data_IF_728617627410
#
_entry.id   IF_728617627410
#
_cell.length_a   1.000
_cell.length_b   1.000
_cell.length_c   1.000
_cell.angle_alpha   90.00
_cell.angle_beta   90.00
_cell.angle_gamma   90.00
#
_symmetry.space_group_name_H-M   'P 1'
#
loop_
_entity.id
_entity.type
_entity.pdbx_description
1 polymer ?
#
# COMPACT_ATOMS: atom_id res chain seq x y z
N UNK A 1 6.50 -4.82 35.65
CA UNK A 1 5.87 -6.06 36.34
C UNK A 1 3.88 -6.34 37.00
N UNK A 2 3.67 -5.08 36.53
CA UNK A 2 2.40 -5.01 37.08
C UNK A 2 1.46 -4.91 36.37
N UNK A 3 1.66 -5.01 34.92
CA UNK A 3 0.46 -4.25 33.48
C UNK A 3 0.18 -5.68 32.97
N UNK A 4 0.97 -7.08 32.78
CA UNK A 4 0.31 -7.81 31.94
C UNK A 4 -0.56 -8.73 32.90
N UNK A 5 -0.76 -8.43 34.34
CA UNK A 5 -1.69 -9.19 34.81
C UNK A 5 -3.32 -8.64 34.92
N UNK A 6 -3.64 -7.49 34.71
CA UNK A 6 -4.87 -6.65 34.14
C UNK A 6 -4.82 -6.90 32.43
N UNK A 7 -4.00 -6.75 31.82
CA UNK A 7 -4.40 -7.33 30.39
C UNK A 7 -4.95 -8.67 30.43
N UNK A 8 -4.08 -10.36 31.22
CA UNK A 8 -4.74 -11.04 31.42
C UNK A 8 -5.80 -11.30 31.98
N UNK A 9 -6.36 -10.63 32.85
CA UNK A 9 -7.86 -10.41 33.46
C UNK A 9 -8.74 -10.33 32.31
N UNK A 10 -8.54 -8.98 31.37
CA UNK A 10 -9.39 -8.53 30.22
C UNK A 10 -9.48 -9.55 29.38
N UNK A 11 -8.26 -10.09 28.77
CA UNK A 11 -8.87 -11.55 27.96
C UNK A 11 -9.61 -12.57 28.31
N UNK A 12 -8.85 -13.21 29.92
CA UNK A 12 -9.93 -14.12 30.98
C UNK A 12 -11.62 -13.38 30.27
N UNK A 13 -11.61 -12.45 30.43
CA UNK A 13 -12.99 -11.47 30.48
C UNK A 13 -13.84 -11.53 29.29
N UNK A 14 -12.78 -11.41 28.48
CA UNK A 14 -13.53 -11.45 26.91
C UNK A 14 -13.74 -12.81 26.69
N UNK A 15 -13.01 -13.99 26.82
CA UNK A 15 -12.53 -15.19 26.46
C UNK A 15 -14.07 -15.86 27.67
N UNK A 16 -14.52 -15.78 28.64
CA UNK A 16 -15.66 -16.07 29.07
C UNK A 16 -16.94 -15.21 28.62
N UNK A 17 -16.78 -14.19 28.16
CA UNK A 17 -18.20 -13.82 27.46
C UNK A 17 -18.59 -14.70 26.58
N UNK A 18 -17.34 -14.54 25.32
CA UNK A 18 -17.49 -15.42 23.86
C UNK A 18 -17.87 -17.21 24.48
N UNK A 19 -17.14 -17.81 25.40
CA UNK A 19 -17.38 -18.52 25.96
C UNK A 19 -19.14 -19.06 26.67
N UNK A 20 -19.49 -18.43 27.16
CA UNK A 20 -20.84 -18.28 27.94
C UNK A 20 -22.08 -17.69 26.45
N UNK A 21 -21.13 -16.87 25.34
CA UNK A 21 -22.49 -16.77 24.34
C UNK A 21 -22.21 -18.36 23.77
N UNK A 22 -21.76 -18.71 23.00
CA UNK A 22 -21.38 -19.74 22.61
C UNK A 22 -22.54 -21.28 23.44
N UNK A 23 -22.06 -21.13 24.70
CA UNK A 23 -22.94 -22.28 25.73
C UNK A 23 -24.16 -21.65 25.55
N UNK A 24 -24.77 -20.28 25.00
CA UNK A 24 -26.34 -19.89 25.17
C UNK A 24 -26.91 -19.43 26.27
N UNK A 25 -25.81 -19.02 27.05
CA UNK A 25 -26.22 -17.94 28.69
C UNK A 25 -26.42 -17.13 28.27
N UNK A 26 -25.82 -16.35 27.08
CA UNK A 26 -25.83 -15.04 26.41
C UNK A 26 -26.45 -14.62 25.16
N UNK A 27 -27.43 -13.85 25.00
CA UNK A 27 -27.90 -13.84 23.43
C UNK A 27 -27.36 -12.84 23.08
N UNK A 28 -25.78 -12.19 22.71
CA UNK A 28 -25.17 -11.23 22.75
C UNK A 28 -25.21 -11.72 21.08
N UNK A 29 -25.81 -11.00 20.10
CA UNK A 29 -25.24 -10.86 18.79
C UNK A 29 -23.78 -10.84 18.43
N UNK A 30 -22.64 -12.18 18.67
CA UNK A 30 -21.41 -11.79 18.01
C UNK A 30 -21.53 -10.53 16.87
N UNK A 31 -22.26 -10.79 15.92
CA UNK A 31 -22.18 -9.87 15.18
C UNK A 31 -22.87 -8.15 15.03
N UNK A 32 -23.09 -7.88 16.57
CA UNK A 32 -23.23 -6.92 16.97
C UNK A 32 -22.35 -6.05 17.70
N UNK A 33 -21.27 -6.98 18.95
CA UNK A 33 -20.42 -6.88 19.58
C UNK A 33 -18.87 -6.25 18.70
N UNK A 34 -18.36 -6.89 17.97
CA UNK A 34 -17.43 -7.00 17.45
C UNK A 34 -16.54 -5.41 17.51
N UNK A 35 -17.81 -4.45 16.90
CA UNK A 35 -16.87 -2.41 16.94
C UNK A 35 -16.64 -2.53 17.73
N UNK A 36 -17.07 -3.25 19.47
CA UNK A 36 -16.53 -2.58 20.80
C UNK A 36 -15.08 -2.59 20.95
N UNK A 37 -14.20 -4.13 20.03
CA UNK A 37 -13.03 -4.51 20.00
C UNK A 37 -12.10 -3.44 19.45
N UNK A 38 -12.89 -2.35 18.45
CA UNK A 38 -12.14 -1.07 18.15
C UNK A 38 -11.54 -0.21 19.29
N UNK A 39 -13.03 0.23 19.72
CA UNK A 39 -13.37 1.05 21.12
C UNK A 39 -12.18 0.63 22.16
N UNK A 40 -12.26 -0.25 22.74
CA UNK A 40 -11.39 -1.26 24.00
C UNK A 40 -9.85 -1.05 22.97
N UNK A 41 -9.71 -1.23 22.08
CA UNK A 41 -8.64 -1.11 21.41
C UNK A 41 -8.03 0.33 21.29
N UNK A 42 -8.81 1.36 21.23
CA UNK A 42 -8.27 2.92 21.29
C UNK A 42 -8.29 3.15 22.70
N UNK A 43 -9.12 3.22 24.00
CA UNK A 43 -9.09 2.94 24.83
C UNK A 43 -7.79 2.49 25.50
N UNK A 44 -7.11 1.54 25.44
CA UNK A 44 -5.86 0.93 25.73
C UNK A 44 -5.03 1.56 25.24
N UNK A 45 -4.49 2.54 23.59
CA UNK A 45 -4.20 2.68 23.47
C UNK A 45 -3.86 4.21 24.19
N UNK A 46 -4.79 5.01 23.84
CA UNK A 46 -5.14 5.97 25.12
C UNK A 46 -4.43 5.99 26.02
N UNK A 47 -4.93 4.65 27.45
CA UNK A 47 -4.68 4.73 28.73
C UNK A 47 -2.95 4.26 28.43
N UNK A 48 -2.63 3.55 27.78
CA UNK A 48 -1.25 3.53 27.19
C UNK A 48 0.11 4.18 27.56
N UNK A 49 -0.38 5.65 26.41
CA UNK A 49 -0.29 6.95 26.47
C UNK A 49 -0.04 7.99 28.17
N UNK A 50 -1.37 7.71 28.71
CA UNK A 50 -1.85 8.47 29.99
C UNK A 50 -0.83 7.68 30.88
N UNK A 51 -0.70 6.17 31.15
CA UNK A 51 0.17 5.68 32.06
C UNK A 51 1.86 6.06 31.67
N UNK A 52 2.37 6.77 30.47
CA UNK A 52 3.75 6.82 30.10
C UNK A 52 3.57 8.39 30.83
N UNK A 53 2.98 9.25 31.90
CA UNK A 53 3.17 10.53 31.82
C UNK A 53 2.86 11.45 30.66
N UNK A 54 2.01 11.16 29.41
CA UNK A 54 1.90 12.13 28.57
C UNK A 54 3.26 12.32 27.81
N UNK A 55 4.26 11.22 27.49
CA UNK A 55 5.60 11.18 27.31
C UNK A 55 5.41 11.97 25.95
N UNK A 56 6.17 12.52 24.93
CA UNK A 56 5.89 13.56 24.00
C UNK A 56 6.40 12.24 22.94
N UNK A 57 7.51 11.57 23.25
CA UNK A 57 8.29 10.26 22.64
C UNK A 57 7.32 9.23 22.50
N UNK A 58 6.27 9.13 23.41
CA UNK A 58 5.43 7.54 23.31
C UNK A 58 3.98 8.48 22.25
N UNK A 59 3.77 9.84 21.62
CA UNK A 59 2.85 10.19 21.46
C UNK A 59 2.83 9.07 20.25
N UNK A 60 3.55 8.82 19.45
CA UNK A 60 3.14 7.17 18.38
C UNK A 60 2.04 6.59 18.80
N UNK A 61 1.65 5.96 19.81
CA UNK A 61 0.97 5.17 20.76
C UNK A 61 -0.70 5.69 20.06
N UNK A 62 -0.84 6.69 20.39
CA UNK A 62 -2.20 7.74 19.62
C UNK A 62 -2.63 7.90 18.12
N UNK A 63 -1.67 7.20 17.46
CA UNK A 63 -1.77 7.19 15.88
C UNK A 63 -3.07 5.77 15.79
N UNK A 64 -2.56 4.71 16.49
CA UNK A 64 -3.52 3.67 16.51
C UNK A 64 -4.51 3.64 17.28
N UNK A 65 -4.23 4.72 18.41
CA UNK A 65 -5.65 4.58 19.30
C UNK A 65 -6.59 5.94 18.52
N UNK A 66 -5.95 6.74 17.90
CA UNK A 66 -7.32 7.43 17.20
C UNK A 66 -7.50 6.96 15.69
N UNK A 67 -7.00 6.20 15.07
CA UNK A 67 -7.81 5.43 14.05
C UNK A 67 -8.41 4.28 14.61
N UNK A 68 -8.30 3.66 15.76
CA UNK A 68 -9.61 2.61 16.22
C UNK A 68 -10.37 3.58 16.81
N UNK A 69 -10.25 4.50 17.34
CA UNK A 69 -11.76 5.37 17.80
C UNK A 69 -12.68 5.93 16.50
N UNK A 70 -12.35 6.29 15.36
CA UNK A 70 -13.14 6.94 14.43
C UNK A 70 -13.70 5.44 13.88
N UNK A 71 -13.07 4.08 13.63
CA UNK A 71 -12.82 2.98 13.17
C UNK A 71 -14.26 2.50 13.93
N UNK A 72 -14.10 2.30 15.28
CA UNK A 72 -15.11 1.77 16.41
C UNK A 72 -16.24 2.60 16.43
N UNK A 73 -16.22 4.08 16.57
CA UNK A 73 -17.37 4.47 16.60
C UNK A 73 -18.13 4.18 15.39
N UNK A 74 -17.65 4.47 14.12
CA UNK A 74 -17.66 4.14 12.30
C UNK A 74 -18.61 2.69 12.80
N UNK A 75 -18.12 1.56 12.89
CA UNK A 75 -18.92 0.21 13.15
C UNK A 75 -19.54 0.48 13.91
N UNK A 76 -19.42 1.12 15.02
CA UNK A 76 -20.43 0.78 15.68
C UNK A 76 -22.46 1.48 15.53
N UNK A 77 -22.00 2.34 14.17
CA UNK A 77 -22.91 3.59 13.87
C UNK A 77 -23.41 2.20 12.45
N UNK A 78 -22.58 1.72 12.00
CA UNK A 78 -23.04 1.10 10.71
C UNK A 78 -23.35 -0.64 11.22
N UNK A 79 -22.92 -0.97 11.95
CA UNK A 79 -23.70 -2.23 12.69
C UNK A 79 -24.71 -1.86 13.72
N UNK A 80 -25.20 -0.78 14.20
CA UNK A 80 -26.23 -0.45 14.78
C UNK A 80 -27.46 -0.21 13.54
N UNK A 81 -27.16 0.16 12.00
CA UNK A 81 -28.18 0.49 11.76
C UNK A 81 -28.08 -0.37 10.25
N UNK A 82 -27.65 -1.66 10.43
CA UNK A 82 -27.87 -2.94 10.02
C UNK A 82 -26.76 -2.31 8.67
N UNK A 83 -25.59 -1.57 8.72
CA UNK A 83 -25.33 -1.58 7.63
C UNK A 83 -25.89 -0.85 5.99
N UNK A 84 -26.99 -0.36 6.55
CA UNK A 84 -27.76 0.68 5.38
C UNK A 84 -27.47 1.75 5.12
N UNK A 85 -26.11 2.59 5.52
CA UNK A 85 -25.73 3.72 5.46
C UNK A 85 -24.12 3.83 4.96
N UNK A 86 -23.61 2.41 4.96
CA UNK A 86 -22.07 2.49 4.30
C UNK A 86 -21.80 2.64 2.91
N UNK A 87 -22.73 3.28 1.80
CA UNK A 87 -22.95 3.87 1.07
C UNK A 87 -22.29 5.21 0.80
N UNK A 88 -22.90 5.70 2.22
CA UNK A 88 -22.63 7.02 2.25
C UNK A 88 -21.42 7.17 3.42
N UNK A 89 -21.30 6.60 4.41
CA UNK A 89 -20.48 6.84 5.40
C UNK A 89 -18.77 6.29 5.02
N UNK A 90 -18.63 5.82 4.13
CA UNK A 90 -16.86 5.29 3.54
C UNK A 90 -16.00 6.27 3.75
N UNK A 91 -16.36 7.83 3.68
CA UNK A 91 -15.27 8.63 3.57
C UNK A 91 -14.71 8.72 5.00
N UNK A 92 -15.43 8.49 6.21
CA UNK A 92 -15.11 8.43 7.46
C UNK A 92 -13.90 7.61 7.53
N UNK A 93 -13.90 6.21 6.87
CA UNK A 93 -12.41 5.50 7.07
C UNK A 93 -10.99 6.44 6.36
N UNK A 94 -11.41 7.55 5.89
CA UNK A 94 -10.51 8.13 5.40
C UNK A 94 -9.75 9.28 6.51
N UNK A 95 -10.86 9.91 7.27
CA UNK A 95 -10.52 10.34 8.68
C UNK A 95 -10.08 9.91 9.54
N UNK A 96 -10.16 8.36 9.52
CA UNK A 96 -9.38 7.85 11.06
C UNK A 96 -7.69 8.04 11.09
N UNK A 97 -7.43 7.89 10.26
CA UNK A 97 -5.98 8.02 10.02
C UNK A 97 -5.66 9.78 10.31
N UNK A 98 -6.75 10.34 10.21
CA UNK A 98 -6.66 11.99 9.75
C UNK A 98 -6.71 12.41 11.81
N UNK A 99 -7.39 11.50 12.51
CA UNK A 99 -7.76 11.87 13.57
C UNK A 99 -5.99 11.57 14.60
N UNK A 100 -5.60 9.81 13.98
CA UNK A 100 -4.55 9.58 14.92
C UNK A 100 -3.25 10.26 14.05
N UNK A 101 -2.95 10.63 13.10
CA UNK A 101 -1.76 11.56 12.74
C UNK A 101 -2.20 13.39 13.65
N UNK A 102 -3.28 13.88 13.70
CA UNK A 102 -3.47 14.78 14.67
C UNK A 102 -3.30 14.71 15.93
N UNK A 103 -3.42 13.68 16.59
CA UNK A 103 -3.44 13.49 18.12
C UNK A 103 -1.84 13.08 18.21
N UNK A 104 -0.93 12.59 17.45
CA UNK A 104 0.32 12.34 17.26
C UNK A 104 0.96 13.95 17.10
N UNK A 105 0.68 14.64 16.28
CA UNK A 105 0.89 15.99 16.12
C UNK A 105 0.56 17.06 17.18
N UNK A 106 -0.34 16.72 18.25
CA UNK A 106 -0.96 17.51 19.60
C UNK A 106 0.07 17.25 20.45
N UNK A 107 0.14 15.57 20.29
CA UNK A 107 0.88 15.27 21.59
C UNK A 107 2.03 15.26 21.22
N UNK A 108 3.19 15.03 20.26
CA UNK A 108 3.88 14.10 19.99
C UNK A 108 5.28 15.53 19.62
N UNK A 109 5.12 16.40 20.40
CA UNK A 109 5.99 17.84 20.24
C UNK A 109 5.32 18.61 18.72
N UNK A 110 4.12 18.71 17.90
CA UNK A 110 3.54 19.69 17.63
C UNK A 110 4.53 19.81 15.82
N UNK A 111 5.55 18.68 15.57
CA UNK A 111 5.89 18.81 13.84
C UNK A 111 5.12 19.27 13.40
N UNK A 112 5.24 20.23 12.62
CA UNK A 112 4.37 20.71 11.52
C UNK A 112 4.06 19.64 10.00
N UNK A 113 5.30 19.13 9.96
CA UNK A 113 5.13 18.00 9.17
C UNK A 113 4.07 17.24 9.34
N UNK A 114 3.61 16.48 10.27
CA UNK A 114 2.68 16.11 10.31
C UNK A 114 1.18 16.13 10.24
N UNK A 115 1.02 17.76 10.41
CA UNK A 115 -0.21 18.51 9.61
C UNK A 115 -0.44 18.19 8.45
N UNK A 116 1.07 18.07 7.80
CA UNK A 116 0.50 18.00 5.75
C UNK A 116 -0.68 16.97 5.45
N UNK A 117 -0.05 15.19 6.13
CA UNK A 117 -1.12 14.60 6.24
C UNK A 117 -2.39 14.43 6.63
N UNK A 118 -2.41 14.79 8.07
CA UNK A 118 -3.67 15.41 8.32
C UNK A 118 -4.46 16.38 7.49
N UNK A 119 -4.25 17.30 7.45
CA UNK A 119 -4.86 18.28 6.29
C UNK A 119 -5.46 17.47 5.20
N UNK A 120 -4.37 16.84 4.54
CA UNK A 120 -4.84 16.46 3.20
C UNK A 120 -6.01 15.35 3.55
N UNK A 121 -6.24 14.38 4.29
CA UNK A 121 -6.55 13.45 4.80
C UNK A 121 -8.48 13.87 5.24
N UNK A 122 -8.03 15.12 6.23
CA UNK A 122 -9.48 15.92 6.80
C UNK A 122 -9.81 16.09 5.48
N UNK A 123 -9.18 17.08 5.01
CA UNK A 123 -10.04 18.02 3.32
C UNK A 123 -10.36 16.65 2.20
N UNK A 124 -9.50 15.43 2.36
CA UNK A 124 -9.90 14.94 1.04
C UNK A 124 -11.32 14.11 1.68
N UNK A 125 -11.57 13.56 2.86
CA UNK A 125 -12.68 12.87 2.91
C UNK A 125 -13.82 14.22 3.27
N UNK A 126 -14.08 15.44 3.45
CA UNK A 126 -14.50 16.42 3.39
C UNK A 126 -15.13 16.47 2.25
N UNK A 127 -13.88 16.74 1.01
CA UNK A 127 -14.36 16.53 -0.44
C UNK A 127 -15.50 15.57 -0.76
N UNK A 128 -14.82 14.69 -0.42
CA UNK A 128 -15.72 13.04 -0.56
C UNK A 128 -17.31 13.43 -0.09
N UNK A 129 -17.47 13.55 1.46
CA UNK A 129 -19.08 14.25 1.67
C UNK A 129 -19.61 15.22 0.75
N UNK A 130 -18.70 16.05 0.26
CA UNK A 130 -19.51 17.12 -0.84
C UNK A 130 -19.55 16.95 -1.68
N UNK A 131 -18.50 16.02 -2.66
CA UNK A 131 -19.24 15.53 -3.68
C UNK A 131 -20.89 14.20 -3.46
N UNK A 132 -20.86 13.55 -2.77
CA UNK A 132 -21.83 12.98 -2.44
C UNK A 132 -23.54 14.23 -2.67
N UNK A 133 -23.11 14.86 -2.19
CA UNK A 133 -24.42 15.97 -2.35
C UNK A 133 -24.56 16.65 -3.70
N UNK A 134 -23.37 16.76 -4.45
CA UNK A 134 -23.20 17.41 -5.42
C UNK A 134 -24.03 16.75 -6.51
N UNK A 135 -24.25 14.94 -6.77
CA UNK A 135 -24.64 14.16 -7.67
C UNK A 135 -23.87 14.21 -8.70
N UNK A 136 -23.83 14.45 -9.94
CA UNK A 136 -23.25 14.47 -11.42
C UNK A 136 -21.85 15.21 -11.03
N UNK A 137 -22.26 16.43 -10.65
CA UNK A 137 -21.00 18.21 -10.30
C UNK A 137 -20.05 17.52 -9.25
N UNK A 138 -20.05 16.23 -8.87
CA UNK A 138 -18.88 16.31 -7.88
C UNK A 138 -17.29 16.33 -8.37
N UNK A 139 -17.12 15.73 -10.20
CA UNK A 139 -16.05 16.26 -10.08
C UNK A 139 -15.33 17.27 -10.89
N UNK A 140 -15.87 18.65 -10.37
CA UNK A 140 -16.15 20.03 -10.50
C UNK A 140 -14.84 20.14 -9.21
N UNK A 141 -15.25 19.55 -8.10
CA UNK A 141 -14.54 20.19 -7.43
C UNK A 141 -12.90 19.59 -7.15
N UNK A 142 -12.54 18.86 -7.90
CA UNK A 142 -11.01 18.17 -8.41
C UNK A 142 -11.24 19.46 -9.53
N UNK A 143 -11.93 19.27 -10.22
CA UNK A 143 -11.29 20.78 -11.20
C UNK A 143 -11.22 21.82 -11.14
N UNK A 144 -12.00 22.32 -9.76
CA UNK A 144 -11.68 23.92 -8.93
C UNK A 144 -10.24 23.65 -8.33
N UNK A 145 -10.15 22.62 -7.35
CA UNK A 145 -8.53 22.35 -6.63
C UNK A 145 -7.31 22.51 -7.62
N UNK A 146 -7.99 21.40 -9.10
CA UNK A 146 -6.72 22.08 -9.98
C UNK A 146 -6.25 23.31 -10.65
N UNK A 147 -7.60 23.95 -10.94
CA UNK A 147 -7.39 25.40 -11.36
C UNK A 147 -6.84 26.63 -10.40
N UNK A 148 -6.89 25.93 -8.99
CA UNK A 148 -6.20 26.95 -7.80
C UNK A 148 -4.73 26.74 -7.71
N UNK A 149 -4.58 25.44 -7.91
CA UNK A 149 -3.03 24.90 -8.02
C UNK A 149 -2.36 25.83 -9.01
N UNK A 150 -2.91 25.45 -10.27
CA UNK A 150 -2.28 26.06 -11.64
C UNK A 150 -2.18 27.89 -11.17
N UNK A 151 -3.39 28.73 -11.02
CA UNK A 151 -3.70 30.09 -10.71
C UNK A 151 -2.19 30.00 -9.27
N UNK A 152 -2.39 29.39 -8.82
CA UNK A 152 -1.59 29.65 -7.54
C UNK A 152 0.39 29.29 -8.32
N UNK A 153 0.67 28.61 -9.03
CA UNK A 153 1.70 27.79 -9.50
C UNK A 153 2.52 29.38 -10.71
N UNK A 154 1.52 29.92 -10.92
CA UNK A 154 1.76 31.46 -11.81
C UNK A 154 1.95 32.60 -10.93
N UNK A 155 1.08 32.54 -9.88
CA UNK A 155 1.24 33.55 -8.42
C UNK A 155 2.46 33.17 -7.86
N UNK A 156 3.19 31.87 -7.47
CA UNK A 156 4.65 31.85 -6.55
C UNK A 156 5.35 30.78 -7.62
N UNK A 157 6.06 31.69 -8.49
CA UNK A 157 6.96 30.62 -9.30
C UNK A 157 8.30 30.26 -8.68
N UNK A 158 8.15 30.46 -7.49
CA UNK A 158 9.13 29.79 -6.57
C UNK A 158 9.05 28.24 -6.33
N UNK A 159 7.53 28.11 -6.17
CA UNK A 159 6.34 26.89 -5.51
C UNK A 159 6.26 26.22 -7.12
N UNK A 160 6.46 26.85 -8.48
CA UNK A 160 5.49 26.66 -9.73
C UNK A 160 5.69 24.79 -9.83
N UNK A 161 6.90 24.48 -9.78
CA UNK A 161 6.96 22.84 -9.76
C UNK A 161 6.24 21.78 -9.02
N UNK A 162 6.43 22.00 -8.06
CA UNK A 162 5.94 21.44 -6.86
C UNK A 162 4.12 21.61 -6.90
N UNK A 163 3.72 22.98 -7.87
CA UNK A 163 2.01 23.02 -7.83
C UNK A 163 1.42 22.52 -9.05
N UNK A 164 2.33 22.55 -10.46
CA UNK A 164 2.10 22.03 -11.22
C UNK A 164 1.78 20.49 -11.68
N UNK A 165 2.53 20.00 -11.11
CA UNK A 165 2.83 18.52 -10.84
C UNK A 165 1.48 17.61 -10.50
N UNK A 166 0.96 18.37 -9.15
CA UNK A 166 -0.46 18.27 -8.55
C UNK A 166 -1.84 18.71 -9.31
N UNK A 167 -1.32 20.03 -9.67
CA UNK A 167 -2.31 20.67 -10.34
C UNK A 167 -2.94 19.71 -12.07
N UNK A 168 -1.67 19.53 -12.85
CA UNK A 168 -2.24 18.94 -13.99
C UNK A 168 -2.79 17.86 -13.79
N UNK A 169 -2.29 16.66 -12.63
CA UNK A 169 -2.46 15.62 -12.47
C UNK A 169 -4.01 15.36 -12.05
N UNK A 170 -4.59 16.38 -11.17
CA UNK A 170 -5.93 16.77 -10.96
C UNK A 170 -6.85 17.13 -12.18
N UNK A 171 -6.54 18.12 -13.01
CA UNK A 171 -7.05 18.56 -14.13
C UNK A 171 -7.39 17.46 -14.84
N UNK A 172 -6.28 16.73 -15.55
CA UNK A 172 -6.60 15.50 -16.44
C UNK A 172 -7.97 14.56 -15.61
N UNK A 173 -7.18 14.07 -14.28
CA UNK A 173 -8.47 13.00 -13.27
C UNK A 173 -9.86 13.97 -13.46
N UNK A 174 -9.85 15.12 -12.91
CA UNK A 174 -10.94 15.62 -12.74
C UNK A 174 -12.01 15.71 -13.97
N UNK A 175 -11.35 15.79 -15.16
CA UNK A 175 -11.83 15.91 -16.31
C UNK A 175 -12.20 13.81 -16.86
N UNK A 176 -11.60 13.37 -16.70
CA UNK A 176 -11.84 11.70 -16.91
C UNK A 176 -13.12 11.53 -16.04
N UNK A 177 -12.86 12.11 -14.53
CA UNK A 177 -13.82 11.58 -13.58
C UNK A 177 -15.45 12.53 -14.02
N UNK A 178 -15.02 13.47 -14.69
CA UNK A 178 -16.54 14.09 -14.85
C UNK A 178 -17.36 13.74 -16.06
N UNK A 179 -16.11 12.95 -17.45
CA UNK A 179 -16.38 12.21 -17.80
C UNK A 179 -17.13 10.40 -17.95
N UNK A 180 -16.98 10.36 -17.02
CA UNK A 180 -17.08 8.73 -16.57
C UNK A 180 -18.69 9.21 -15.83
N UNK A 181 -18.57 10.13 -14.94
CA UNK A 181 -19.76 10.44 -13.91
C UNK A 181 -20.91 10.99 -15.33
N UNK A 182 -20.50 11.28 -16.64
CA UNK A 182 -21.87 11.85 -17.45
C UNK A 182 -21.61 10.10 -18.11
N UNK A 183 -21.03 9.13 -18.52
CA UNK A 183 -21.30 8.23 -19.07
C UNK A 183 -22.19 7.14 -17.79
N UNK A 184 -22.16 7.59 -16.95
CA UNK A 184 -22.73 6.39 -15.85
C UNK A 184 -21.40 5.07 -15.73
N UNK A 185 -20.27 5.96 -16.17
CA UNK A 185 -18.95 4.73 -15.43
C UNK A 185 -18.99 3.77 -16.72
N UNK A 186 -19.86 3.79 -17.96
CA UNK A 186 -20.04 2.43 -18.91
C UNK A 186 -18.68 2.22 -19.46
N UNK A 187 -17.29 3.37 -19.48
CA UNK A 187 -16.50 3.25 -20.54
C UNK A 187 -15.33 3.50 -19.22
N UNK A 188 -15.36 3.07 -18.07
CA UNK A 188 -14.39 3.03 -16.92
C UNK A 188 -13.64 2.00 -17.05
N UNK A 189 -13.59 0.52 -18.18
CA UNK A 189 -12.95 -0.59 -17.93
C UNK A 189 -11.53 -0.12 -19.20
N UNK A 190 -12.19 0.99 -20.23
CA UNK A 190 -11.21 1.26 -21.26
C UNK A 190 -10.53 2.56 -20.81
N UNK A 191 -11.16 3.65 -19.82
CA UNK A 191 -10.34 4.89 -20.05
C UNK A 191 -9.53 4.50 -18.55
N UNK A 192 -9.31 3.29 -18.01
CA UNK A 192 -8.41 3.79 -16.90
C UNK A 192 -6.88 4.00 -17.06
N UNK A 193 -6.54 3.66 -18.34
CA UNK A 193 -5.17 4.52 -18.92
C UNK A 193 -4.61 5.67 -18.91
N UNK A 194 -5.85 6.89 -18.76
CA UNK A 194 -6.22 7.84 -18.53
C UNK A 194 -5.23 8.59 -17.74
N UNK A 195 -5.56 7.76 -16.32
CA UNK A 195 -4.90 7.72 -14.76
C UNK A 195 -3.36 8.04 -15.21
N UNK A 196 -2.53 7.07 -15.57
CA UNK A 196 -1.19 7.28 -16.04
C UNK A 196 -1.18 8.62 -16.93
N UNK A 197 -2.22 8.95 -17.92
CA UNK A 197 -2.06 10.11 -18.67
C UNK A 197 -1.84 11.37 -17.78
N UNK A 198 -3.01 11.50 -16.52
CA UNK A 198 -2.83 12.54 -16.29
C UNK A 198 -1.43 12.53 -15.46
N UNK A 199 -0.74 11.62 -15.03
CA UNK A 199 0.88 11.69 -14.11
C UNK A 199 1.99 12.20 -14.83
N UNK A 200 1.13 12.05 -16.54
CA UNK A 200 2.61 12.28 -17.18
C UNK A 200 2.59 13.84 -17.85
N UNK A 201 0.83 14.56 -17.83
CA UNK A 201 0.71 15.65 -17.98
C UNK A 201 1.10 16.14 -16.98
N UNK A 202 0.40 16.17 -15.71
CA UNK A 202 1.31 16.97 -14.56
C UNK A 202 2.76 16.89 -14.78
N UNK A 203 3.58 15.53 -14.76
CA UNK A 203 5.22 16.16 -14.95
C UNK A 203 5.28 16.90 -16.75
N UNK A 204 5.15 17.13 -17.82
CA UNK A 204 4.81 17.60 -18.63
C UNK A 204 5.03 18.93 -18.69
N UNK A 205 3.77 19.38 -17.70
CA UNK A 205 3.57 20.63 -17.59
C UNK A 205 4.59 21.32 -16.57
N UNK A 206 5.32 20.41 -15.70
CA UNK A 206 6.14 20.99 -14.50
C UNK A 206 7.21 21.60 -15.29
N UNK A 207 7.77 20.95 -16.23
CA UNK A 207 8.71 20.32 -17.29
C UNK A 207 8.33 21.74 -17.69
N UNK A 208 7.51 21.97 -19.09
CA UNK A 208 7.30 23.11 -19.63
C UNK A 208 7.75 24.00 -19.02
N UNK A 209 6.68 24.74 -17.80
CA UNK A 209 6.77 25.87 -17.36
C UNK A 209 7.55 26.21 -15.55
N UNK A 210 7.61 24.94 -15.14
CA UNK A 210 8.92 25.26 -14.26
C UNK A 210 10.06 24.81 -14.41
N UNK A 211 10.99 23.69 -13.48
CA UNK A 211 12.38 23.85 -14.15
C UNK A 211 12.27 22.62 -15.15
N UNK A 212 12.99 22.91 -16.29
CA UNK A 212 13.63 22.25 -17.45
C UNK A 212 14.63 20.92 -17.05
N UNK A 213 14.29 20.05 -16.07
CA UNK A 213 14.92 18.68 -15.82
C UNK A 213 14.88 17.30 -17.03
N UNK A 214 15.56 17.26 -17.38
CA UNK A 214 15.87 16.04 -18.23
C UNK A 214 14.90 14.50 -17.92
N UNK A 215 15.03 14.46 -16.61
CA UNK A 215 14.35 13.57 -15.55
C UNK A 215 13.04 13.67 -15.73
N UNK A 216 12.62 14.78 -15.46
CA UNK A 216 10.74 15.33 -15.57
C UNK A 216 10.15 14.75 -16.58
N UNK A 217 11.38 15.20 -17.96
CA UNK A 217 10.88 15.14 -19.60
C UNK A 217 10.54 13.47 -19.58
N UNK A 218 11.63 12.91 -19.39
CA UNK A 218 12.06 11.50 -19.34
C UNK A 218 10.69 10.56 -18.82
N UNK A 219 10.93 11.22 -17.37
CA UNK A 219 9.49 10.15 -16.51
C UNK A 219 8.36 10.41 -16.89
N UNK A 220 7.61 11.74 -17.73
CA UNK A 220 7.01 12.29 -18.57
C UNK A 220 6.79 11.20 -19.60
N UNK A 221 7.67 11.45 -20.58
CA UNK A 221 7.21 10.41 -22.09
C UNK A 221 7.50 8.80 -21.71
N UNK A 222 7.65 8.69 -20.55
CA UNK A 222 7.79 7.19 -20.59
C UNK A 222 6.29 6.99 -19.69
N UNK A 223 5.97 7.44 -19.14
CA UNK A 223 4.52 7.73 -18.91
C UNK A 223 2.97 7.62 -20.03
N UNK A 224 3.52 8.85 -20.73
CA UNK A 224 2.88 8.95 -21.80
C UNK A 224 2.73 8.07 -22.48
N UNK A 225 3.84 7.01 -23.02
CA UNK A 225 3.94 5.97 -24.00
C UNK A 225 3.47 4.52 -23.20
N UNK A 226 3.33 4.86 -21.61
CA UNK A 226 2.95 3.98 -20.98
C UNK A 226 1.05 3.69 -20.79
N UNK A 227 0.83 5.50 -20.88
CA UNK A 227 -0.98 5.38 -21.02
C UNK A 227 -1.45 4.96 -22.37
N UNK A 228 -0.74 5.49 -23.24
CA UNK A 228 -1.03 5.50 -24.82
C UNK A 228 -1.09 3.84 -24.64
N UNK A 229 0.16 3.09 -24.62
CA UNK A 229 0.30 1.41 -25.33
C UNK A 229 -1.30 1.13 -24.05
N UNK A 230 -1.27 1.81 -22.96
CA UNK A 230 -3.15 1.17 -22.24
C UNK A 230 -4.16 1.39 -22.74
N UNK A 231 -3.83 2.59 -23.61
CA UNK A 231 -5.88 2.77 -24.79
C UNK A 231 -5.64 1.29 -25.79
N UNK A 232 -4.52 1.68 -26.23
CA UNK A 232 -3.98 0.82 -26.97
C UNK A 232 -4.40 -0.61 -27.16
N UNK A 233 -3.77 -1.16 -25.97
CA UNK A 233 -4.17 -2.72 -25.53
C UNK A 233 -5.67 -3.00 -25.47
N UNK A 234 -6.47 -1.69 -25.13
CA UNK A 234 -8.06 -1.74 -24.87
C UNK A 234 -8.57 -2.17 -26.49
N UNK A 235 -8.08 -1.64 -27.39
CA UNK A 235 -8.72 -1.48 -28.40
C UNK A 235 -8.59 -3.13 -29.26
N UNK A 236 -7.37 -3.77 -28.56
CA UNK A 236 -7.05 -5.11 -29.04
C UNK A 236 -6.53 -6.31 -28.13
N UNK A 237 -7.91 -7.16 -28.37
CA UNK A 237 -7.93 -8.41 -26.92
C UNK A 237 -6.58 -8.97 -27.03
N UNK A 238 -6.25 -9.40 -27.98
CA UNK A 238 -4.84 -10.61 -27.73
C UNK A 238 -3.85 -9.72 -26.72
N UNK A 239 -3.75 -8.26 -27.33
CA UNK A 239 -2.58 -7.35 -26.63
C UNK A 239 -3.00 -7.03 -25.24
N UNK A 240 -4.53 -7.23 -24.81
CA UNK A 240 -4.79 -6.68 -23.33
C UNK A 240 -4.33 -8.18 -22.44
N UNK A 241 -5.34 -9.16 -23.38
CA UNK A 241 -5.02 -10.54 -22.50
C UNK A 241 -3.76 -11.08 -22.12
N UNK A 242 -3.03 -10.78 -23.29
CA UNK A 242 -1.81 -11.47 -23.28
C UNK A 242 -0.42 -10.69 -23.18
N UNK A 243 -0.81 -9.36 -23.26
CA UNK A 243 0.70 -8.28 -23.67
C UNK A 243 0.91 -7.62 -22.34
N UNK A 244 0.19 -7.10 -21.36
CA UNK A 244 0.49 -7.57 -19.78
C UNK A 244 1.70 -7.70 -19.31
N UNK A 245 2.24 -9.01 -18.92
CA UNK A 245 3.30 -9.51 -18.67
C UNK A 245 4.63 -9.17 -18.96
N UNK A 246 4.61 -8.60 -20.18
CA UNK A 246 5.90 -7.80 -21.11
C UNK A 246 6.46 -6.71 -20.32
N UNK A 247 5.66 -5.94 -19.59
CA UNK A 247 5.79 -4.53 -19.49
C UNK A 247 6.34 -5.12 -18.04
N UNK A 248 6.31 -5.93 -17.25
CA UNK A 248 6.94 -6.08 -15.61
C UNK A 248 8.39 -6.69 -16.44
N UNK A 249 8.56 -7.25 -17.42
CA UNK A 249 9.95 -7.91 -17.89
C UNK A 249 10.65 -6.59 -18.62
N UNK A 250 10.12 -5.50 -19.02
CA UNK A 250 10.93 -4.33 -19.16
C UNK A 250 10.84 -3.35 -18.22
N UNK A 251 10.22 -3.33 -17.20
CA UNK A 251 10.56 -2.68 -15.94
C UNK A 251 11.72 -3.29 -15.34
N UNK A 252 11.29 -4.66 -15.48
CA UNK A 252 12.33 -5.28 -14.68
C UNK A 252 13.98 -5.20 -15.23
N UNK A 253 14.04 -4.86 -16.81
CA UNK A 253 15.33 -4.90 -17.09
C UNK A 253 15.61 -3.10 -17.22
N UNK A 254 14.62 -2.06 -17.02
CA UNK A 254 14.82 -0.92 -17.26
C UNK A 254 15.41 -0.94 -15.52
N UNK A 255 15.40 -1.50 -14.45
CA UNK A 255 16.03 -1.50 -13.29
C UNK A 255 17.34 -2.00 -13.30
N UNK A 256 17.73 -3.12 -14.09
CA UNK A 256 19.22 -3.30 -14.22
C UNK A 256 19.90 -2.12 -15.33
N UNK A 257 19.61 -1.14 -16.29
CA UNK A 257 19.92 -0.79 -17.00
C UNK A 257 20.71 0.63 -16.31
N UNK A 258 20.63 1.06 -15.01
CA UNK A 258 21.41 1.84 -14.58
C UNK A 258 22.66 1.47 -14.17
N UNK A 259 22.80 0.17 -13.24
CA UNK A 259 23.30 -0.82 -12.75
C UNK A 259 24.63 -1.12 -13.88
N UNK A 260 24.32 -1.50 -14.66
CA UNK A 260 25.11 -2.31 -16.11
C UNK A 260 25.31 -1.46 -17.18
N UNK A 261 25.00 -0.16 -16.93
CA UNK A 261 25.60 0.96 -17.80
C UNK A 261 27.09 1.44 -18.28
N UNK A 262 27.61 1.71 -19.12
CA UNK A 262 28.81 2.31 -19.08
C UNK A 262 29.10 3.35 -17.92
N UNK A 263 28.18 3.88 -17.61
CA UNK A 263 28.23 4.90 -16.34
C UNK A 263 27.22 4.59 -14.99
N UNK A 264 27.75 3.42 -14.42
CA UNK A 264 27.14 2.66 -14.00
C UNK A 264 26.41 3.79 -12.35
N UNK A 265 25.28 3.62 -11.81
CA UNK A 265 25.08 3.91 -10.59
C UNK A 265 25.10 3.46 -9.57
N UNK A 266 26.02 3.16 -8.49
CA UNK A 266 26.37 2.82 -7.11
C UNK A 266 25.01 2.47 -6.35
N UNK A 267 23.76 2.25 -6.62
CA UNK A 267 22.83 1.62 -5.88
C UNK A 267 21.96 0.47 -6.74
N UNK A 268 22.77 -0.81 -5.96
CA UNK A 268 22.29 -1.96 -6.17
C UNK A 268 21.33 -2.53 -5.65
N UNK A 269 20.36 -2.07 -4.50
CA UNK A 269 19.38 -1.85 -4.16
C UNK A 269 18.11 -1.39 -5.16
N UNK A 270 18.31 -0.73 -6.68
CA UNK A 270 17.63 -0.65 -7.57
C UNK A 270 17.54 -2.27 -8.43
N UNK A 271 18.04 -3.31 -7.80
CA UNK A 271 18.12 -4.94 -8.40
C UNK A 271 16.96 -5.45 -8.07
N UNK A 272 16.74 -5.13 -6.48
CA UNK A 272 15.67 -5.61 -5.73
C UNK A 272 14.49 -5.74 -6.30
N UNK A 273 13.96 -4.14 -7.03
CA UNK A 273 12.56 -4.44 -7.41
C UNK A 273 12.66 -4.85 -8.91
N UNK A 274 14.24 -4.57 -9.11
CA UNK A 274 14.37 -5.30 -10.60
C UNK A 274 13.94 -6.86 -11.16
N UNK A 275 14.73 -7.29 -10.16
CA UNK A 275 14.66 -8.48 -10.17
C UNK A 275 12.84 -9.16 -10.06
N UNK A 276 12.83 -8.98 -8.77
CA UNK A 276 11.34 -9.43 -8.49
C UNK A 276 10.46 -9.22 -9.65
N UNK A 277 10.37 -8.09 -10.14
CA UNK A 277 9.27 -7.49 -11.95
C UNK A 277 10.01 -8.38 -13.24
N UNK A 278 11.30 -9.11 -12.78
CA UNK A 278 12.11 -9.94 -14.07
C UNK A 278 11.48 -11.46 -13.79
N UNK A 279 11.25 -11.25 -12.60
CA UNK A 279 10.60 -13.36 -12.26
C UNK A 279 9.38 -13.20 -12.05
N UNK A 280 8.65 -12.52 -11.94
CA UNK A 280 6.89 -12.26 -11.64
C UNK A 280 6.60 -12.07 -13.01
N UNK A 281 7.74 -11.19 -14.00
CA UNK A 281 6.65 -11.03 -15.01
C UNK A 281 7.18 -12.53 -16.07
N UNK A 282 8.32 -13.36 -16.13
CA UNK A 282 8.15 -14.66 -16.69
C UNK A 282 7.20 -15.43 -15.65
N UNK A 283 6.84 -15.42 -14.55
CA UNK A 283 5.83 -16.06 -14.21
C UNK A 283 4.46 -16.12 -14.88
N UNK A 284 4.00 -15.13 -14.75
CA UNK A 284 3.02 -14.32 -15.52
C UNK A 284 2.39 -14.33 -17.37
N UNK A 285 3.87 -14.43 -17.79
CA UNK A 285 4.12 -14.87 -18.99
C UNK A 285 3.58 -16.83 -18.87
N UNK A 286 4.05 -17.50 -18.40
CA UNK A 286 3.71 -18.33 -18.19
C UNK A 286 2.32 -19.24 -17.71
N UNK A 287 1.70 -18.01 -16.68
CA UNK A 287 0.02 -18.20 -16.57
C UNK A 287 -0.78 -17.93 -17.34
N UNK A 288 -0.38 -16.95 -18.40
CA UNK A 288 -0.79 -16.47 -19.26
C UNK A 288 -1.25 -17.57 -20.65
N UNK A 289 -0.08 -17.95 -20.86
CA UNK A 289 0.34 -19.02 -21.70
C UNK A 289 -0.27 -20.24 -21.54
N UNK A 290 -0.64 -20.36 -20.33
CA UNK A 290 -1.52 -21.72 -19.36
C UNK A 290 -2.63 -21.26 -19.05
N UNK A 291 -3.50 -20.50 -19.66
CA UNK A 291 -5.01 -20.10 -19.31
C UNK A 291 -4.98 -20.20 -17.65
N UNK A 292 -3.93 -19.50 -16.94
CA UNK A 292 -4.04 -19.49 -15.08
C UNK A 292 -4.03 -21.24 -14.66
N UNK A 293 -4.14 -22.00 -15.69
CA UNK A 293 -4.72 -23.65 -14.95
C UNK A 293 -3.54 -23.92 -14.22
N UNK A 294 -2.48 -23.56 -13.76
CA UNK A 294 -1.25 -23.62 -13.15
C UNK A 294 -0.99 -23.05 -11.76
N UNK A 295 -2.03 -22.04 -11.73
CA UNK A 295 -1.82 -20.51 -11.10
C UNK A 295 -2.15 -20.95 -8.89
N UNK A 296 -2.89 -22.35 -9.07
CA UNK A 296 -2.80 -22.80 -7.49
C UNK A 296 -1.38 -23.14 -7.00
N UNK A 297 -0.66 -23.76 -7.86
CA UNK A 297 0.87 -24.24 -7.36
C UNK A 297 1.80 -23.77 -7.81
N UNK A 298 1.94 -22.75 -8.99
CA UNK A 298 2.93 -21.56 -9.22
C UNK A 298 3.34 -20.46 -7.94
N UNK A 299 1.92 -20.45 -7.07
CA UNK A 299 2.66 -19.22 -6.05
C UNK A 299 3.82 -19.21 -5.46
N UNK A 300 4.23 -20.39 -5.32
CA UNK A 300 5.76 -20.08 -4.60
C UNK A 300 6.68 -19.46 -5.34
N UNK A 301 6.99 -19.76 -6.78
CA UNK A 301 7.24 -18.65 -7.23
C UNK A 301 7.61 -17.25 -7.12
N UNK A 302 6.57 -16.46 -6.72
CA UNK A 302 6.63 -15.04 -6.15
C UNK A 302 7.62 -14.83 -4.80
N UNK A 303 7.62 -16.17 -4.01
CA UNK A 303 8.64 -15.85 -2.96
C UNK A 303 10.04 -16.24 -3.23
N UNK A 304 10.54 -17.10 -4.70
CA UNK A 304 11.56 -17.19 -5.34
C UNK A 304 11.70 -15.64 -5.89
N UNK A 305 10.86 -15.04 -6.66
CA UNK A 305 10.87 -13.90 -7.09
C UNK A 305 11.64 -12.63 -6.10
N UNK A 306 11.39 -12.25 -4.90
CA UNK A 306 11.54 -11.67 -3.48
C UNK A 306 13.15 -12.69 -3.63
N UNK A 307 13.18 -13.75 -3.74
CA UNK A 307 14.75 -14.32 -3.11
C UNK A 307 15.25 -13.94 -4.26
N UNK A 308 15.14 -13.91 -5.74
CA UNK A 308 16.64 -13.37 -6.61
C UNK A 308 16.89 -11.97 -6.48
N UNK A 309 15.73 -11.47 -6.47
CA UNK A 309 16.28 -9.33 -6.23
C UNK A 309 17.18 -9.17 -4.98
N UNK A 310 16.68 -9.91 -3.81
CA UNK A 310 17.37 -9.63 -2.96
C UNK A 310 18.50 -10.76 -3.24
N UNK A 311 18.74 -11.45 -3.63
CA UNK A 311 20.38 -11.96 -4.54
C UNK A 311 21.16 -11.48 -5.42
N UNK A 312 20.27 -10.41 -6.04
CA UNK A 312 20.98 -9.78 -6.95
C UNK A 312 21.42 -8.73 -6.01
N UNK A 313 20.74 -7.93 -5.02
CA UNK A 313 21.40 -6.66 -4.00
C UNK A 313 22.21 -7.41 -3.19
N UNK A 314 22.85 -8.62 -3.21
CA UNK A 314 23.80 -9.56 -2.46
C UNK A 314 25.39 -9.88 -3.43
N UNK A 315 24.72 -9.91 -4.45
CA UNK A 315 25.75 -10.28 -5.37
C UNK A 315 26.64 -8.75 -5.87
N UNK A 316 25.92 -7.77 -6.16
CA UNK A 316 26.29 -6.67 -6.71
C UNK A 316 26.05 -5.32 -5.98
N UNK A 317 25.44 -5.39 -4.29
CA UNK A 317 25.69 -4.84 -3.88
C UNK A 317 26.46 -4.69 -2.25
N UNK A 318 27.70 -5.57 -2.56
CA UNK A 318 28.60 -5.72 -1.97
C UNK A 318 28.85 -6.74 -0.90
N UNK A 319 28.00 -8.36 -1.37
CA UNK A 319 27.83 -9.49 -0.62
C UNK A 319 27.56 -9.22 1.06
N UNK A 320 26.63 -8.41 1.32
CA UNK A 320 26.27 -8.18 2.95
C UNK A 320 25.96 -9.98 3.43
N UNK A 321 26.24 -10.40 4.34
CA UNK A 321 26.27 -11.43 4.64
C UNK A 321 24.76 -11.81 5.23
N UNK A 322 24.48 -10.95 5.80
CA UNK A 322 23.10 -10.55 6.01
C UNK A 322 22.11 -10.89 5.34
N UNK A 323 21.69 -10.49 4.29
CA UNK A 323 21.18 -10.93 3.63
C UNK A 323 20.91 -12.07 2.93
N UNK A 324 22.33 -12.92 2.90
CA UNK A 324 21.80 -14.42 2.87
C UNK A 324 20.66 -15.24 3.60
N UNK A 325 20.18 -14.60 4.86
CA UNK A 325 19.39 -15.46 5.63
C UNK A 325 18.25 -15.20 4.92
N UNK A 326 17.62 -13.58 4.55
CA UNK A 326 16.51 -13.90 4.10
C UNK A 326 16.15 -14.73 2.61
N UNK A 327 17.30 -14.45 1.98
CA UNK A 327 17.82 -15.32 0.68
C UNK A 327 17.39 -16.79 0.92
N UNK A 328 18.09 -17.57 1.58
CA UNK A 328 17.62 -18.51 1.51
C UNK A 328 16.89 -19.10 2.38
N UNK A 329 16.35 -18.01 3.60
CA UNK A 329 14.70 -18.64 3.66
C UNK A 329 13.54 -18.59 2.61
N UNK A 330 13.61 -17.69 1.69
CA UNK A 330 12.68 -17.66 0.75
C UNK A 330 12.68 -18.76 -0.15
N UNK A 331 14.16 -19.08 -0.72
CA UNK A 331 14.02 -20.06 -1.33
C UNK A 331 14.15 -21.44 -1.23
N UNK A 332 14.58 -21.96 0.41
CA UNK A 332 14.02 -23.28 0.86
C UNK A 332 12.60 -23.13 1.02
N UNK A 333 12.02 -22.15 1.85
CA UNK A 333 10.37 -22.29 1.90
C UNK A 333 9.84 -22.08 0.19
N UNK A 334 10.17 -21.33 -0.38
CA UNK A 334 9.71 -21.65 -2.04
C UNK A 334 10.00 -23.26 -2.56
N UNK A 335 11.19 -24.11 -2.34
CA UNK A 335 11.46 -25.14 -2.92
C UNK A 335 10.41 -25.81 -2.04
N UNK A 336 10.46 -25.83 -0.97
CA UNK A 336 9.54 -26.77 -0.11
C UNK A 336 7.84 -26.89 -0.75
N UNK A 337 7.28 -25.47 -1.07
CA UNK A 337 6.31 -25.89 -1.44
C UNK A 337 5.94 -26.24 -2.93
N UNK A 338 6.63 -26.11 -3.79
CA UNK A 338 6.94 -26.49 -5.03
C UNK A 338 7.02 -28.21 -4.62
N UNK A 339 7.83 -28.81 -3.89
CA UNK A 339 7.58 -30.24 -3.71
C UNK A 339 6.59 -30.41 -3.26
N UNK A 340 6.29 -30.08 -2.52
CA UNK A 340 4.73 -30.12 -2.01
C UNK A 340 3.49 -30.68 -2.96
N UNK A 341 3.79 -29.55 -4.47
CA UNK A 341 2.85 -29.97 -5.08
C UNK A 341 3.12 -31.31 -5.94
N UNK A 342 4.20 -31.71 -6.07
CA UNK A 342 4.74 -32.79 -6.73
C UNK A 342 5.29 -34.25 -6.08
N UNK A 343 5.32 -33.74 -4.84
CA UNK A 343 5.66 -35.31 -4.00
C UNK A 343 4.58 -35.40 -2.66
N UNK A 344 4.04 -36.83 -2.44
CA UNK A 344 3.36 -37.68 -1.33
C UNK A 344 3.81 -37.22 0.24
N UNK A 345 3.96 -36.16 0.21
CA UNK A 345 4.41 -35.45 2.00
C UNK A 345 3.53 -34.92 2.69
N UNK A 346 2.76 -35.13 3.56
CA UNK A 346 2.20 -34.68 5.03
C UNK A 346 2.48 -32.97 5.01
N UNK A 347 2.07 -32.41 4.92
CA UNK A 347 2.37 -30.65 5.64
C UNK A 347 2.55 -30.72 7.50
N UNK A 348 2.48 -32.10 8.38
CA UNK A 348 2.90 -32.21 9.02
C UNK A 348 4.15 -32.28 9.36
N UNK A 349 5.07 -32.74 9.00
CA UNK A 349 6.98 -33.11 8.96
C UNK A 349 7.51 -32.07 7.99
N UNK A 350 6.46 -30.48 7.15
CA UNK A 350 6.95 -29.94 6.49
C UNK A 350 7.84 -28.63 7.46
N UNK A 351 6.81 -28.12 8.43
CA UNK A 351 7.13 -27.33 9.38
C UNK A 351 8.27 -27.39 10.31
N UNK A 352 8.51 -28.63 10.53
CA UNK A 352 9.26 -29.04 11.84
C UNK A 352 10.87 -28.99 10.88
N UNK A 353 10.63 -29.63 9.47
CA UNK A 353 12.07 -29.55 9.16
C UNK A 353 12.71 -27.83 8.87
N UNK A 354 11.68 -27.60 8.16
CA UNK A 354 11.94 -26.36 7.63
C UNK A 354 12.40 -25.46 9.06
N UNK A 355 11.77 -25.27 10.39
CA UNK A 355 12.42 -24.66 11.25
C UNK A 355 13.69 -25.20 11.82
N UNK A 356 13.71 -26.45 11.80
CA UNK A 356 15.63 -27.05 11.75
C UNK A 356 16.80 -26.44 10.84
N UNK A 357 16.39 -26.45 9.31
CA UNK A 357 17.43 -25.78 8.55
C UNK A 357 17.35 -24.65 9.06
N UNK A 358 16.32 -23.41 9.43
CA UNK A 358 16.03 -22.18 9.91
C UNK A 358 16.94 -21.67 10.82
N UNK A 359 17.11 -23.04 11.99
CA UNK A 359 17.90 -22.96 13.35
C UNK A 359 19.55 -23.11 12.77
N UNK A 360 19.82 -24.47 12.11
CA UNK A 360 21.05 -24.46 11.32
C UNK A 360 21.91 -23.47 11.01
N UNK A 361 20.73 -22.75 9.93
CA UNK A 361 21.19 -21.19 9.44
C UNK A 361 21.80 -20.09 10.17
N UNK A 362 20.77 -20.07 11.52
CA UNK A 362 20.79 -19.07 12.44
C UNK A 362 22.35 -19.31 13.33
N UNK A 363 22.90 -20.60 13.27
CA UNK A 363 24.04 -20.99 14.17
C UNK A 363 25.04 -20.93 13.57
N UNK A 364 25.10 -21.20 12.31
CA UNK A 364 26.16 -20.93 10.81
C UNK A 364 26.63 -19.46 10.44
N UNK A 365 25.46 -18.94 11.05
CA UNK A 365 25.68 -17.02 10.27
C UNK A 365 25.35 -15.99 11.64
N UNK A 366 25.83 -16.35 12.96
CA UNK A 366 25.98 -15.84 13.86
C UNK A 366 25.74 -13.94 13.52
N UNK A 367 25.03 -13.42 13.06
CA UNK A 367 25.27 -12.23 13.24
C UNK A 367 26.49 -11.09 14.33
N UNK A 368 27.18 -10.48 13.92
CA UNK A 368 28.24 -9.93 14.71
C UNK A 368 27.59 -8.94 15.53
N UNK A 369 27.68 -9.13 16.93
CA UNK A 369 27.56 -8.51 17.83
C UNK A 369 28.05 -6.98 17.73
N UNK A 370 27.61 -5.95 17.55
CA UNK A 370 27.95 -4.90 17.62
C UNK A 370 28.40 -4.74 19.34
N UNK A 371 29.93 -4.28 19.46
CA UNK A 371 30.32 -4.07 20.79
C UNK A 371 30.41 -2.81 20.87
N UNK A 372 28.89 -2.77 22.40
CA UNK A 372 28.69 -1.25 22.63
C UNK A 372 29.74 -0.72 23.15
#
# INVERSE_FOLDING_TARGET
MKDFRFLGFIFIGIGILFFLQKAGVIHIAAASAWPFLFIMLSAGFHAGFLFTGKASDKAGLLVPGGITLVLGCLFCFETATGWAYASITWPVYIWAPALGLFELWFFGGRKTGVLIPVFILSAVGAVCFAGMLMAEAWPLLIILVSLIFHISAFLYPQKRTGLLIPGGILLITGGLLWFETLTDWAYADVTWPVYLFAVSFGLFESWLFGKKQKGLLIASAVLACIGIFGIFSNTNAVINEHGWPAILILFGIAFHIPIFSSKPVKNAGLLVPGGILLITGVLFFFEVATNWSYSGVTWPVYLLAAAFGLFELWLFGGKQKALLIPITVLTLTALCFIMMYQLVFPVSVFWPVLFILIGIMLMVFPGKKRRV
#
